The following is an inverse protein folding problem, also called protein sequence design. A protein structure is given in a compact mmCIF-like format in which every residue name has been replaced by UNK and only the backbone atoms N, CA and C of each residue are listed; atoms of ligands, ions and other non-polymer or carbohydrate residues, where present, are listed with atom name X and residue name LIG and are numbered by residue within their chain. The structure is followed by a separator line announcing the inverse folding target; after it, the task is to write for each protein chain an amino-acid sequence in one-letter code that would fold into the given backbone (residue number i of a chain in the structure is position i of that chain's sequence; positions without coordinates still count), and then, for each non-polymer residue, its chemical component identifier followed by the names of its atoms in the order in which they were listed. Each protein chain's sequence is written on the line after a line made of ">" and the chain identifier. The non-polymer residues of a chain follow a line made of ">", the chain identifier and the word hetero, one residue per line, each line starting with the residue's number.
data_IF_446341178613
#
_entry.id   IF_446341178613
#
_cell.length_a   1.000
_cell.length_b   1.000
_cell.length_c   1.000
_cell.angle_alpha   90.00
_cell.angle_beta   90.00
_cell.angle_gamma   90.00
#
_symmetry.space_group_name_H-M   'P 1'
#
loop_
_entity.id
_entity.type
_entity.pdbx_description
1 polymer ?
#
# COMPACT_ATOMS: atom_id res chain seq x y z
N UNK A 1 39.18 -6.56 -27.42
CA UNK A 1 38.20 -6.01 -27.70
C UNK A 1 37.23 -6.80 -26.51
N UNK A 2 36.50 -6.24 -26.14
CA UNK A 2 35.25 -6.33 -25.21
C UNK A 2 35.07 -7.72 -24.58
N UNK A 3 34.56 -7.81 -23.28
CA UNK A 3 34.12 -8.94 -22.58
C UNK A 3 32.48 -8.57 -22.58
N UNK A 4 31.57 -9.59 -22.50
CA UNK A 4 30.35 -8.97 -22.57
C UNK A 4 29.91 -9.31 -20.50
N UNK A 5 29.42 -7.81 -20.24
CA UNK A 5 29.13 -7.35 -19.37
C UNK A 5 28.43 -8.67 -18.40
N UNK A 6 28.22 -8.98 -17.01
CA UNK A 6 27.74 -9.83 -15.78
C UNK A 6 26.15 -8.72 -16.17
N UNK A 7 24.93 -9.58 -15.67
CA UNK A 7 24.01 -9.40 -14.62
C UNK A 7 23.58 -10.60 -13.72
N UNK A 8 23.87 -10.67 -12.86
CA UNK A 8 24.06 -10.95 -11.82
C UNK A 8 22.59 -10.10 -11.16
N UNK A 9 21.52 -10.79 -11.11
CA UNK A 9 20.03 -9.84 -10.50
C UNK A 9 20.35 -9.17 -9.28
N UNK A 10 20.26 -7.98 -9.42
CA UNK A 10 20.34 -7.11 -8.31
C UNK A 10 19.47 -8.09 -7.10
N UNK A 11 19.90 -8.91 -6.32
CA UNK A 11 19.02 -9.21 -5.19
C UNK A 11 18.81 -8.35 -4.34
N UNK A 12 17.45 -7.28 -4.43
CA UNK A 12 17.23 -6.20 -3.50
C UNK A 12 17.04 -6.74 -2.02
N UNK A 13 18.19 -6.02 -1.16
CA UNK A 13 18.21 -6.32 -0.41
C UNK A 13 17.07 -5.95 0.48
N UNK A 14 16.27 -6.79 1.22
CA UNK A 14 15.18 -6.83 1.32
C UNK A 14 15.07 -7.22 2.86
N UNK A 15 16.42 -7.47 3.48
CA UNK A 15 16.63 -7.97 4.65
C UNK A 15 16.59 -7.00 6.13
N UNK A 16 16.58 -5.09 5.27
CA UNK A 16 16.84 -4.50 6.44
C UNK A 16 16.16 -4.00 7.23
N UNK A 17 14.65 -4.64 7.93
CA UNK A 17 13.94 -4.12 8.77
C UNK A 17 13.07 -3.47 8.16
N UNK A 18 12.39 -3.65 6.33
CA UNK A 18 11.63 -2.85 6.14
C UNK A 18 9.84 -3.61 5.95
N UNK A 19 9.11 -3.26 6.19
CA UNK A 19 7.71 -4.12 6.17
C UNK A 19 6.97 -3.25 4.39
N UNK A 20 6.33 -4.29 3.62
CA UNK A 20 5.99 -4.13 3.20
C UNK A 20 4.64 -3.67 2.79
N UNK A 21 4.49 -2.25 2.95
CA UNK A 21 2.55 -2.15 2.90
C UNK A 21 2.06 -2.46 1.78
N UNK A 22 0.86 -3.01 1.26
CA UNK A 22 0.50 -3.20 -0.05
C UNK A 22 -0.87 -1.85 0.30
N UNK A 23 -1.50 -1.18 -0.53
CA UNK A 23 -2.54 -0.35 -0.57
C UNK A 23 -3.07 -0.74 -1.89
N UNK A 24 -4.21 -0.29 -2.16
CA UNK A 24 -5.14 0.30 -3.33
C UNK A 24 -5.28 1.59 -3.18
N UNK A 25 -4.41 2.71 -4.22
CA UNK A 25 -3.83 3.83 -4.13
C UNK A 25 -3.64 4.69 -2.75
N UNK A 26 -4.11 4.97 -2.16
CA UNK A 26 -3.33 5.48 -0.87
C UNK A 26 -4.58 4.73 0.15
N UNK A 27 -5.11 3.78 0.08
CA UNK A 27 -6.07 2.80 1.05
C UNK A 27 -5.26 2.04 1.16
N UNK A 28 -4.85 1.42 2.26
CA UNK A 28 -4.30 0.56 3.02
C UNK A 28 -5.03 -0.56 3.48
N UNK A 29 -4.15 -2.16 2.19
CA UNK A 29 -4.69 -3.30 2.88
C UNK A 29 -4.40 -4.61 3.52
N UNK A 30 -3.24 -4.45 3.11
CA UNK A 30 -2.13 -5.59 3.40
C UNK A 30 -1.05 -5.21 4.27
N UNK A 31 0.00 -6.12 5.22
CA UNK A 31 1.42 -5.55 5.72
C UNK A 31 1.90 -6.65 5.38
N UNK A 32 3.18 -7.04 4.57
CA UNK A 32 4.15 -7.84 4.59
C UNK A 32 5.35 -7.71 5.44
N UNK A 33 5.61 -8.64 6.08
CA UNK A 33 6.95 -8.55 7.21
C UNK A 33 7.91 -9.60 6.42
N UNK A 34 9.23 -9.77 6.69
CA UNK A 34 9.94 -10.41 6.77
C UNK A 34 10.19 -10.87 4.57
N UNK A 35 11.47 -11.83 4.85
CA UNK A 35 11.51 -12.01 3.61
C UNK A 35 11.88 -13.96 3.01
N UNK A 36 11.30 -14.26 2.29
CA UNK A 36 11.91 -16.03 1.86
C UNK A 36 10.74 -16.88 2.52
N UNK A 37 11.56 -17.88 3.59
CA UNK A 37 10.57 -18.31 4.22
C UNK A 37 9.82 -17.88 5.51
N UNK A 38 10.03 -16.55 6.22
CA UNK A 38 9.92 -16.20 7.26
C UNK A 38 8.51 -14.82 6.65
N UNK A 39 8.19 -14.81 5.76
CA UNK A 39 7.37 -13.88 5.08
C UNK A 39 5.94 -14.37 6.02
N UNK A 40 5.90 -12.78 6.52
CA UNK A 40 4.46 -12.69 7.78
C UNK A 40 3.79 -11.72 6.74
N UNK A 41 1.86 -11.85 6.56
CA UNK A 41 1.07 -11.21 6.11
C UNK A 41 0.18 -10.85 7.08
N UNK A 42 -0.11 -9.95 7.55
CA UNK A 42 -1.22 -9.27 8.32
C UNK A 42 -2.11 -8.24 7.14
N UNK A 43 -3.28 -9.01 6.85
CA UNK A 43 -4.25 -8.63 6.19
C UNK A 43 -5.23 -7.48 7.26
N UNK A 44 -5.64 -6.68 6.64
CA UNK A 44 -6.43 -5.48 7.27
C UNK A 44 -7.53 -5.88 7.87
N UNK A 45 -8.42 -5.27 8.35
CA UNK A 45 -9.89 -5.76 8.74
C UNK A 45 -10.78 -5.07 7.25
N UNK A 46 -11.99 -6.07 7.63
CA UNK A 46 -12.73 -6.04 6.61
C UNK A 46 -13.32 -5.03 6.12
N UNK A 47 -13.06 -3.61 7.20
CA UNK A 47 -13.53 -2.32 6.84
C UNK A 47 -12.76 -1.76 5.86
N UNK A 48 -11.34 -2.00 5.70
CA UNK A 48 -10.12 -1.46 4.35
C UNK A 48 -10.78 -2.09 3.14
N UNK A 49 -11.04 -3.07 3.06
CA UNK A 49 -11.64 -3.89 1.97
C UNK A 49 -12.87 -3.51 1.65
N UNK A 50 -14.17 -2.90 2.41
CA UNK A 50 -15.31 -2.25 1.92
C UNK A 50 -14.99 -0.83 1.13
N UNK A 51 -13.60 -0.51 2.13
CA UNK A 51 -13.59 1.01 1.55
C UNK A 51 -12.95 1.59 0.50
N UNK A 52 -12.19 0.21 -0.32
CA UNK A 52 -11.50 -0.02 -1.48
C UNK A 52 -12.27 0.01 -2.30
N UNK A 53 -13.42 -1.14 -2.11
CA UNK A 53 -14.10 -0.97 -3.37
C UNK A 53 -15.45 -0.32 -3.77
N UNK A 54 -15.82 0.61 -2.39
CA UNK A 54 -16.27 1.61 -3.06
C UNK A 54 -15.87 2.62 -3.37
N UNK A 55 -14.31 2.91 -2.94
CA UNK A 55 -13.47 3.98 -3.66
C UNK A 55 -13.60 3.88 -5.24
N UNK A 56 -13.03 2.29 -5.56
CA UNK A 56 -12.79 2.10 -6.83
C UNK A 56 -14.62 2.30 -8.16
N UNK A 57 -15.38 2.25 -7.03
CA UNK A 57 -17.02 2.61 -7.53
C UNK A 57 -17.22 4.50 -7.70
N UNK A 58 -16.63 4.69 -6.71
CA UNK A 58 -16.78 6.52 -7.37
C UNK A 58 -15.41 6.83 -8.18
N UNK A 59 -14.53 6.02 -8.05
CA UNK A 59 -13.03 6.32 -9.00
C UNK A 59 -14.02 6.17 -10.53
N UNK A 60 -14.99 5.23 -10.59
CA UNK A 60 -15.25 4.57 -12.61
C UNK A 60 -14.42 3.60 -12.36
N UNK A 61 -13.56 3.01 -11.57
CA UNK A 61 -12.55 1.29 -11.77
C UNK A 61 -13.71 -0.06 -11.07
N UNK A 62 -14.49 0.05 -12.41
CA UNK A 62 -15.16 -1.38 -11.63
C UNK A 62 -14.76 -2.16 -12.85
N UNK A 63 -14.10 -2.41 -13.77
CA UNK A 63 -12.80 -3.38 -14.60
C UNK A 63 -12.24 -3.82 -14.03
N UNK A 64 -11.80 -5.11 -13.84
CA UNK A 64 -11.11 -5.82 -12.68
C UNK A 64 -9.71 -5.32 -13.24
N UNK A 65 -9.12 -4.91 -14.39
CA UNK A 65 -8.02 -4.78 -15.01
C UNK A 65 -7.40 -3.24 -14.65
N UNK A 66 -8.50 -2.34 -14.04
CA UNK A 66 -8.41 -1.08 -13.14
C UNK A 66 -8.47 -0.79 -12.14
N UNK A 67 -8.87 -1.96 -11.48
CA UNK A 67 -9.12 -2.37 -10.04
C UNK A 67 -7.46 -3.24 -9.79
N UNK A 68 -6.81 -4.03 -10.48
CA UNK A 68 -5.90 -4.28 -9.98
C UNK A 68 -4.39 -3.61 -10.52
N UNK A 69 -4.77 -2.29 -11.37
CA UNK A 69 -3.60 -1.33 -11.90
C UNK A 69 -3.54 -0.69 -10.77
N UNK A 70 -4.27 -0.17 -9.79
CA UNK A 70 -3.85 0.69 -9.01
C UNK A 70 -2.68 0.23 -7.75
N UNK A 71 -3.01 -1.21 -7.30
CA UNK A 71 -2.49 -1.59 -6.53
C UNK A 71 -0.94 -1.05 -5.84
N UNK A 72 -0.57 -0.49 -4.98
CA UNK A 72 0.90 0.30 -4.65
C UNK A 72 1.49 -0.39 -3.64
N UNK A 73 2.56 -0.77 -3.45
CA UNK A 73 2.99 -1.61 -3.10
C UNK A 73 4.61 -0.38 -2.05
N UNK A 74 4.64 -0.12 -0.93
CA UNK A 74 5.51 1.03 -0.10
C UNK A 74 6.06 0.45 0.37
N UNK A 75 7.33 0.66 0.87
CA UNK A 75 7.69 0.50 2.30
C UNK A 75 7.87 1.07 3.23
N UNK A 76 7.99 0.65 4.11
CA UNK A 76 7.40 1.22 5.53
C UNK A 76 8.76 0.51 6.98
N UNK A 77 9.10 1.47 7.45
CA UNK A 77 10.18 0.67 8.98
C UNK A 77 9.29 -0.41 9.44
N UNK A 78 10.05 -1.46 9.82
CA UNK A 78 9.59 -2.11 10.69
C UNK A 78 9.59 -1.88 12.21
N UNK A 79 10.52 -1.05 12.61
CA UNK A 79 10.60 -0.34 13.72
C UNK A 79 10.84 -1.39 14.90
N UNK A 80 11.13 -2.96 14.88
CA UNK A 80 11.66 -4.21 15.29
C UNK A 80 12.31 -4.97 14.58
N UNK A 81 13.28 -5.56 15.04
CA UNK A 81 13.60 -7.17 14.17
C UNK A 81 12.97 -8.21 13.86
N UNK A 82 11.79 -8.33 14.65
CA UNK A 82 10.76 -9.13 14.66
C UNK A 82 9.83 -9.05 13.36
N UNK A 83 9.86 -9.56 12.21
CA UNK A 83 8.56 -9.37 10.61
C UNK A 83 7.10 -9.50 11.58
N UNK A 84 7.00 -10.65 12.81
CA UNK A 84 5.88 -10.71 12.95
C UNK A 84 5.06 -9.52 14.29
N UNK A 85 6.03 -9.54 14.59
CA UNK A 85 5.75 -7.81 15.92
C UNK A 85 5.72 -6.79 14.85
N UNK A 86 6.45 -6.33 14.19
CA UNK A 86 6.66 -5.64 13.08
C UNK A 86 5.36 -5.41 12.29
N UNK A 87 4.75 -6.00 11.66
CA UNK A 87 3.71 -6.28 10.75
C UNK A 87 2.70 -5.88 11.65
N UNK A 88 2.50 -6.68 12.63
CA UNK A 88 0.94 -6.86 13.37
C UNK A 88 1.03 -5.21 14.42
N UNK A 89 1.96 -4.33 14.68
CA UNK A 89 2.03 -2.87 15.28
C UNK A 89 1.70 -2.02 13.88
N UNK A 90 2.37 -2.20 12.75
CA UNK A 90 1.81 -1.57 11.74
C UNK A 90 0.63 -1.62 10.92
N UNK A 91 0.31 -3.00 11.38
CA UNK A 91 -1.15 -2.91 10.98
C UNK A 91 -2.25 -2.66 12.37
N UNK A 92 -1.64 -2.31 13.45
CA UNK A 92 -2.72 -1.78 14.88
C UNK A 92 -2.87 -0.34 14.42
N UNK A 93 -1.62 0.42 14.05
CA UNK A 93 -0.80 2.14 13.71
C UNK A 93 -2.05 2.10 12.69
N UNK A 94 -2.17 1.55 11.20
CA UNK A 94 -3.07 1.87 10.55
C UNK A 94 -4.75 1.51 10.97
N UNK A 95 -4.56 0.50 12.03
CA UNK A 95 -6.48 0.51 12.04
C UNK A 95 -6.86 1.68 12.83
N UNK A 96 -5.52 2.40 13.45
CA UNK A 96 -6.21 3.52 14.22
C UNK A 96 -5.78 5.00 13.85
N UNK A 97 -5.07 4.69 12.72
CA UNK A 97 -4.65 6.28 11.87
C UNK A 97 -5.95 6.07 10.49
N UNK A 98 -6.65 5.19 10.38
CA UNK A 98 -7.80 5.04 9.64
C UNK A 98 -8.78 4.48 10.25
N UNK A 99 -9.47 5.45 11.27
CA UNK A 99 -10.62 4.99 12.04
C UNK A 99 -11.80 5.43 10.12
N UNK A 100 -13.30 4.87 10.47
CA UNK A 100 -13.88 4.75 9.43
C UNK A 100 -14.65 6.18 8.68
N UNK A 101 -14.59 6.88 9.18
CA UNK A 101 -14.92 8.04 8.84
C UNK A 101 -13.87 8.85 8.09
N UNK A 102 -12.40 8.88 8.41
CA UNK A 102 -11.18 8.85 7.62
C UNK A 102 -11.32 7.85 6.38
N UNK A 103 -11.78 6.36 6.28
CA UNK A 103 -12.22 5.83 5.21
C UNK A 103 -13.29 6.16 3.74
N UNK A 104 -14.22 6.64 4.94
CA UNK A 104 -15.58 7.04 3.84
C UNK A 104 -15.16 8.40 3.45
N UNK A 105 -13.74 9.10 3.54
CA UNK A 105 -13.50 10.50 3.52
C UNK A 105 -12.90 10.07 1.84
N UNK A 106 -11.49 9.25 2.34
CA UNK A 106 -10.91 8.36 1.21
C UNK A 106 -12.37 7.77 -0.11
N UNK A 107 -13.04 7.06 0.28
CA UNK A 107 -13.90 7.37 -0.98
C UNK A 107 -14.41 8.04 -1.37
N UNK A 108 -14.90 9.31 -0.64
CA UNK A 108 -15.15 10.04 -1.81
C UNK A 108 -14.27 10.78 -2.78
N UNK A 109 -13.17 10.48 -2.88
CA UNK A 109 -11.83 10.90 -3.41
C UNK A 109 -11.70 10.14 -4.29
N UNK A 110 -12.13 8.73 -4.15
CA UNK A 110 -12.23 7.14 -4.93
C UNK A 110 -10.58 6.96 -4.69
N UNK A 111 -10.42 7.00 -3.45
CA UNK A 111 -9.07 6.04 -3.00
C UNK A 111 -7.89 7.13 -2.78
N UNK A 112 -8.21 8.32 -2.81
CA UNK A 112 -6.58 9.52 -2.43
C UNK A 112 -7.11 10.06 -1.38
N UNK A 113 -5.82 10.23 -0.67
CA UNK A 113 -5.81 11.10 0.87
C UNK A 113 -6.69 12.23 0.15
N UNK A 114 -7.57 12.89 1.17
CA UNK A 114 -8.22 14.19 0.94
C UNK A 114 -6.94 15.67 1.29
N UNK A 115 -5.83 14.77 2.22
CA UNK A 115 -5.29 16.14 2.62
C UNK A 115 -3.93 15.78 2.10
N UNK A 116 -3.70 15.17 0.13
CA UNK A 116 -3.38 14.99 -0.14
C UNK A 116 -3.48 16.70 -1.32
N UNK A 117 -2.78 17.77 -0.91
CA UNK A 117 -2.56 18.80 -1.73
C UNK A 117 -3.37 18.06 -3.71
N UNK A 118 -4.44 18.95 -3.50
CA UNK A 118 -4.87 18.97 -5.27
C UNK A 118 -4.16 19.87 -5.60
N UNK A 119 -3.09 20.17 -6.21
CA UNK A 119 -2.42 21.16 -7.21
C UNK A 119 -3.43 20.86 -8.38
N UNK A 120 -4.12 21.37 -8.21
CA UNK A 120 -4.78 21.86 -9.61
C UNK A 120 -4.53 23.12 -10.04
N UNK A 121 -3.16 22.86 -10.49
CA UNK A 121 -2.89 24.06 -11.61
C UNK A 121 -3.94 23.99 -12.79
N UNK A 122 -5.06 24.74 -12.13
CA UNK A 122 -6.08 25.34 -13.19
C UNK A 122 -6.06 25.19 -14.48
N UNK A 123 -6.37 24.29 -15.14
CA UNK A 123 -6.47 25.20 -16.81
C UNK A 123 -7.28 26.19 -16.72
N UNK A 124 -6.41 27.02 -17.43
CA UNK A 124 -7.39 28.06 -18.08
C UNK A 124 -7.36 27.56 -19.64
N UNK A 125 -8.78 27.81 -20.32
CA UNK A 125 -9.69 27.56 -21.39
C UNK A 125 -8.55 27.74 -22.80
#
# INVERSE_FOLDING_TARGET
>A
MSPPAGRGGRRRRNDDGSLVLISWRDIPAQVNGGSGADRVQRILPRRFQRAIDRAAMVAGKTQASQYVGEWRRSLIPSGTDDPEAAAMAAAASLEEAFPRERLDEFVKTGGWDPDRSIDSEGDPQ
#
